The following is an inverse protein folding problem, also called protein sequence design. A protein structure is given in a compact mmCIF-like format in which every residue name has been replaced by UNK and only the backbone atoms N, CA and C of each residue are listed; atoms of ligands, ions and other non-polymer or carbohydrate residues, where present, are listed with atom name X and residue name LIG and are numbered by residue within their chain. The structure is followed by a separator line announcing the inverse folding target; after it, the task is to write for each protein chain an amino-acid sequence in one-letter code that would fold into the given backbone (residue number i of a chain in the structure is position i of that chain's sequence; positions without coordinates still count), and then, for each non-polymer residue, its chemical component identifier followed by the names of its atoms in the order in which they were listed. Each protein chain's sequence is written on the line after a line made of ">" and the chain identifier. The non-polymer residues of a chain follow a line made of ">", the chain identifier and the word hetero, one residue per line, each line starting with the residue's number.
data_IF_224593298958
#
_entry.id   IF_224593298958
#
_cell.length_a   1.000
_cell.length_b   1.000
_cell.length_c   1.000
_cell.angle_alpha   90.00
_cell.angle_beta   90.00
_cell.angle_gamma   90.00
#
_symmetry.space_group_name_H-M   'P 1'
#
loop_
_entity.id
_entity.type
_entity.pdbx_description
1 polymer ?
#
# COMPACT_ATOMS: atom_id res chain seq x y z
N UNK A 1 -17.25 -8.83 10.26
CA UNK A 1 -16.36 -7.84 9.00
C UNK A 1 -15.78 -8.48 8.37
N UNK A 2 -15.52 -8.76 7.01
CA UNK A 2 -15.18 -9.52 6.53
C UNK A 2 -13.99 -8.23 5.77
N UNK A 3 -12.74 -8.40 5.84
CA UNK A 3 -11.86 -7.68 4.89
C UNK A 3 -10.86 -8.54 3.75
N UNK A 4 -10.45 -8.09 3.50
CA UNK A 4 -9.42 -8.22 1.93
C UNK A 4 -7.97 -7.88 1.83
N UNK A 5 -7.26 -7.99 1.40
CA UNK A 5 -5.88 -7.44 1.48
C UNK A 5 -6.09 -6.71 -0.16
N UNK A 6 -5.69 -5.81 -0.12
CA UNK A 6 -5.97 -4.88 -1.62
C UNK A 6 -3.99 -5.31 -2.34
N UNK A 7 -3.37 -4.20 -1.16
CA UNK A 7 -2.33 -4.58 -1.14
C UNK A 7 -1.05 -4.16 -0.09
N UNK A 8 -0.01 -5.20 -0.31
CA UNK A 8 0.85 -4.31 1.02
C UNK A 8 1.91 -3.46 -0.43
N UNK A 9 2.36 -2.43 0.54
CA UNK A 9 3.91 -1.81 0.17
C UNK A 9 4.96 -1.90 1.07
N UNK A 10 5.92 -1.90 0.16
CA UNK A 10 7.68 -1.52 1.19
C UNK A 10 8.38 -0.04 0.57
N UNK A 11 8.44 0.66 1.77
CA UNK A 11 9.21 1.64 1.34
C UNK A 11 10.36 1.71 1.13
N UNK A 12 11.30 2.13 0.40
CA UNK A 12 12.39 1.53 0.14
C UNK A 12 13.25 2.96 -0.39
N UNK A 13 14.12 2.67 -0.95
CA UNK A 13 15.55 3.51 -1.38
C UNK A 13 14.65 4.40 -2.54
N UNK A 14 14.90 5.84 -2.84
CA UNK A 14 14.72 6.58 -3.98
C UNK A 14 14.43 5.81 -5.23
N UNK A 15 13.56 6.07 -6.52
CA UNK A 15 13.33 5.23 -7.49
C UNK A 15 13.06 3.61 -7.47
N UNK A 16 13.15 3.12 -6.10
CA UNK A 16 13.27 1.60 -5.94
C UNK A 16 13.81 0.55 -6.72
N UNK A 17 15.02 1.38 -7.00
CA UNK A 17 15.81 0.12 -8.18
C UNK A 17 15.77 -0.94 -7.62
N UNK A 18 15.84 -1.33 -6.27
CA UNK A 18 15.70 -3.19 -5.72
C UNK A 18 14.61 -3.99 -6.64
N UNK A 19 13.37 -2.79 -6.75
CA UNK A 19 12.48 -3.77 -7.56
C UNK A 19 13.04 -4.01 -9.34
N UNK A 20 13.71 -3.38 -9.93
CA UNK A 20 14.73 -3.99 -10.69
C UNK A 20 14.88 -6.03 -10.79
N UNK A 21 15.13 -6.75 -9.56
CA UNK A 21 15.09 -7.74 -9.48
C UNK A 21 13.58 -8.52 -9.82
N UNK A 22 12.76 -7.59 -9.47
CA UNK A 22 11.65 -8.49 -9.98
C UNK A 22 11.71 -9.15 -11.34
N UNK A 23 11.42 -7.26 -12.52
CA UNK A 23 11.92 -7.59 -13.75
C UNK A 23 12.53 -8.76 -14.65
N UNK A 24 14.10 -8.66 -13.79
CA UNK A 24 15.26 -9.70 -14.00
C UNK A 24 14.22 -11.21 -13.78
N UNK A 25 13.43 -11.32 -13.03
CA UNK A 25 12.65 -12.51 -12.99
C UNK A 25 11.62 -12.92 -13.48
N UNK A 26 11.38 -11.98 -14.40
CA UNK A 26 10.37 -12.58 -14.85
C UNK A 26 8.87 -11.65 -15.01
N UNK A 27 9.11 -10.91 -13.63
CA UNK A 27 7.37 -10.19 -13.46
C UNK A 27 7.16 -8.68 -13.97
N UNK A 28 6.47 -8.00 -14.79
CA UNK A 28 5.78 -7.38 -15.26
C UNK A 28 5.01 -6.19 -14.65
N UNK A 29 5.63 -5.19 -14.82
CA UNK A 29 5.84 -3.71 -13.50
C UNK A 29 4.54 -2.94 -14.24
N UNK A 30 3.55 -2.80 -13.17
CA UNK A 30 2.21 -2.10 -14.37
C UNK A 30 2.58 -0.64 -13.88
N UNK A 31 1.16 0.18 -14.32
CA UNK A 31 1.23 1.84 -14.04
C UNK A 31 1.83 2.10 -12.77
N UNK A 32 2.73 3.31 -12.92
CA UNK A 32 3.24 3.97 -11.85
C UNK A 32 2.79 4.90 -11.70
N UNK A 33 2.56 5.48 -10.33
CA UNK A 33 2.10 6.82 -9.68
C UNK A 33 3.41 7.72 -9.13
N UNK A 34 2.91 8.88 -8.76
CA UNK A 34 3.38 10.10 -8.26
C UNK A 34 1.88 10.55 -7.06
N UNK A 35 2.37 10.46 -5.72
CA UNK A 35 1.45 10.59 -4.80
C UNK A 35 1.62 11.87 -4.45
N UNK A 36 1.04 13.43 -4.82
CA UNK A 36 0.69 13.97 -4.44
C UNK A 36 -0.07 14.29 -2.80
N UNK A 37 0.20 15.00 -1.98
CA UNK A 37 0.10 15.64 -0.67
C UNK A 37 0.30 14.34 -0.16
N UNK A 38 0.92 13.09 -0.43
CA UNK A 38 2.00 12.82 0.44
C UNK A 38 3.45 12.33 0.47
N UNK A 39 3.52 12.99 -0.84
CA UNK A 39 5.39 13.04 -1.00
C UNK A 39 5.97 12.12 -1.37
N UNK A 40 5.31 10.82 -1.78
CA UNK A 40 6.07 9.73 -2.55
C UNK A 40 5.31 9.56 -4.29
N UNK A 41 6.13 8.44 -4.35
CA UNK A 41 5.82 7.99 -6.26
C UNK A 41 6.42 6.46 -6.04
N UNK A 42 5.78 5.56 -6.86
CA UNK A 42 5.91 3.99 -6.47
C UNK A 42 5.97 3.42 -7.57
N UNK A 43 6.29 2.02 -7.61
CA UNK A 43 6.49 1.21 -8.68
C UNK A 43 5.58 -0.28 -8.10
N UNK A 44 4.59 -0.59 -9.29
CA UNK A 44 3.72 -1.29 -8.58
C UNK A 44 3.79 -2.95 -9.68
N UNK A 45 3.83 -4.04 -8.76
CA UNK A 45 3.52 -5.20 -9.33
C UNK A 45 2.09 -6.26 -9.06
N UNK A 46 1.47 -6.66 -10.31
CA UNK A 46 0.24 -6.65 -9.72
C UNK A 46 0.39 -8.63 -9.66
N UNK A 47 -0.53 -9.30 -8.90
CA UNK A 47 -0.88 -10.82 -8.52
C UNK A 47 -2.18 -11.09 -8.49
N UNK A 48 -2.74 -12.13 -8.84
CA UNK A 48 -4.08 -12.89 -9.17
C UNK A 48 -4.72 -12.30 -7.92
N UNK A 49 -4.50 -11.91 -6.94
CA UNK A 49 -5.38 -11.59 -5.74
C UNK A 49 -4.90 -10.26 -4.93
N UNK A 50 -3.90 -9.15 -5.51
CA UNK A 50 -3.31 -8.54 -4.69
C UNK A 50 -2.24 -7.66 -5.34
N UNK A 51 -1.46 -6.81 -5.25
CA UNK A 51 -0.23 -6.28 -5.60
C UNK A 51 0.58 -6.03 -4.53
N UNK A 52 1.76 -5.70 -5.07
CA UNK A 52 2.73 -5.15 -4.57
C UNK A 52 3.65 -4.03 -4.71
N UNK A 53 3.48 -3.06 -3.86
CA UNK A 53 4.19 -1.60 -4.30
C UNK A 53 5.47 -1.45 -3.44
N UNK A 54 6.49 -0.67 -4.43
CA UNK A 54 7.21 -0.06 -3.97
C UNK A 54 7.46 1.01 -3.91
N UNK A 55 7.36 2.12 -2.86
CA UNK A 55 7.14 2.93 -2.69
C UNK A 55 7.81 3.71 -1.79
N UNK A 56 8.69 5.23 -2.33
CA UNK A 56 9.96 6.03 -1.94
C UNK A 56 9.23 7.44 -1.22
N UNK A 57 10.11 8.24 -0.81
CA UNK A 57 9.72 9.51 -0.81
C UNK A 57 10.60 9.99 -1.88
N UNK A 58 9.52 10.90 -2.16
CA UNK A 58 9.93 11.44 -3.76
C UNK A 58 10.28 13.19 -3.08
N UNK A 59 9.24 13.52 -2.30
CA UNK A 59 9.29 14.90 -1.84
C UNK A 59 9.47 15.21 -0.42
N UNK A 60 10.33 15.04 0.63
CA UNK A 60 10.51 15.17 1.76
C UNK A 60 9.94 16.03 2.29
N UNK A 61 9.89 17.39 1.69
CA UNK A 61 8.85 18.67 2.82
C UNK A 61 7.36 18.15 2.17
N UNK A 62 7.17 17.66 0.90
CA UNK A 62 5.33 17.41 1.07
C UNK A 62 5.15 16.41 2.01
N UNK A 63 5.96 15.04 2.27
CA UNK A 63 5.96 13.97 2.77
C UNK A 63 6.23 14.75 4.74
N UNK A 64 6.41 15.83 4.89
CA UNK A 64 6.67 15.83 6.20
C UNK A 64 5.53 16.81 6.36
N UNK A 65 5.25 18.05 5.30
CA UNK A 65 4.06 19.03 5.57
C UNK A 65 2.87 19.35 5.06
N UNK A 66 2.39 17.91 4.54
CA UNK A 66 1.25 17.98 3.56
C UNK A 66 0.09 17.34 4.50
N UNK A 67 -0.77 16.62 3.23
CA UNK A 67 -1.90 15.80 4.14
C UNK A 67 -1.49 14.38 4.70
N UNK A 68 -0.50 13.70 3.93
CA UNK A 68 0.26 12.77 4.49
C UNK A 68 0.96 12.71 5.51
N UNK A 69 1.66 13.57 6.27
CA UNK A 69 2.19 13.91 7.59
C UNK A 69 2.34 12.92 8.37
N UNK A 70 1.40 12.23 8.87
CA UNK A 70 0.79 11.93 10.21
C UNK A 70 1.19 10.17 9.63
N UNK A 71 1.48 9.40 8.65
CA UNK A 71 2.16 8.67 7.99
C UNK A 71 3.53 8.71 8.04
N UNK A 72 4.26 10.01 8.43
CA UNK A 72 5.62 9.29 8.81
C UNK A 72 6.49 9.24 7.67
N UNK A 73 6.25 8.89 6.45
CA UNK A 73 7.32 8.57 5.65
C UNK A 73 8.66 9.20 5.29
N UNK A 74 8.83 10.58 5.55
CA UNK A 74 10.08 10.66 5.95
C UNK A 74 11.04 10.28 6.91
N UNK A 75 10.26 10.05 8.44
CA UNK A 75 11.14 9.84 9.35
C UNK A 75 11.22 7.90 9.35
N UNK A 76 10.48 7.34 8.83
CA UNK A 76 10.48 6.15 8.04
C UNK A 76 11.28 5.55 7.25
N UNK A 77 11.62 6.21 6.13
CA UNK A 77 12.75 6.20 4.98
C UNK A 77 14.44 6.05 5.97
N UNK A 78 14.31 7.21 6.75
CA UNK A 78 16.15 7.10 7.36
C UNK A 78 16.19 6.84 8.92
N UNK A 79 15.18 6.35 9.76
CA UNK A 79 15.54 5.29 10.23
C UNK A 79 15.58 4.03 10.48
N UNK A 80 16.42 3.04 10.12
CA UNK A 80 16.61 1.90 9.79
C UNK A 80 15.99 0.94 10.73
N UNK A 81 15.46 0.85 12.05
CA UNK A 81 14.52 0.50 12.80
C UNK A 81 13.08 0.58 12.81
N UNK A 82 12.61 1.74 11.79
CA UNK A 82 11.40 1.74 11.45
C UNK A 82 10.76 0.30 10.46
N UNK A 83 9.50 -0.13 10.69
CA UNK A 83 8.81 -0.79 9.83
C UNK A 83 8.64 -0.11 8.46
N UNK A 84 9.05 -0.68 7.42
CA UNK A 84 9.46 -0.29 6.16
C UNK A 84 7.67 -0.31 5.69
N UNK A 85 7.49 -1.34 5.63
CA UNK A 85 5.54 -1.83 5.02
C UNK A 85 4.53 -1.46 5.63
N UNK A 86 3.50 -1.34 4.99
CA UNK A 86 2.57 -1.01 4.63
C UNK A 86 1.31 -1.98 4.25
N UNK A 87 0.17 -2.18 5.09
CA UNK A 87 -0.87 -2.97 4.71
C UNK A 87 -2.18 -2.72 4.20
N UNK A 88 -2.46 -2.27 3.08
CA UNK A 88 -3.93 -2.30 2.95
C UNK A 88 -5.15 -2.94 2.79
N UNK A 89 -6.17 -3.13 3.01
CA UNK A 89 -7.42 -3.46 3.14
C UNK A 89 -8.34 -3.07 2.63
N UNK A 90 -9.37 -3.87 2.08
CA UNK A 90 -10.65 -3.26 1.45
C UNK A 90 -12.39 -3.99 2.06
N UNK A 91 -12.71 -3.50 2.30
CA UNK A 91 -14.19 -4.32 2.80
C UNK A 91 -14.52 -5.43 1.58
N UNK A 92 -14.97 -6.36 2.12
CA UNK A 92 -15.33 -7.73 1.66
C UNK A 92 -16.79 -7.56 1.01
N UNK A 93 -16.81 -8.71 -0.28
CA UNK A 93 -18.17 -8.35 -0.36
C UNK A 93 -19.91 -8.06 0.17
N UNK A 94 -19.02 -8.76 1.31
CA UNK A 94 -20.54 -9.22 2.10
C UNK A 94 -20.33 -8.18 3.26
N UNK A 95 -19.49 -6.92 3.14
CA UNK A 95 -19.32 -6.60 4.31
C UNK A 95 -20.49 -5.34 4.22
N UNK A 96 -21.59 -5.49 5.17
CA UNK A 96 -22.74 -5.06 5.52
C UNK A 96 -22.37 -3.78 6.51
N UNK A 97 -21.94 -3.71 7.44
CA UNK A 97 -21.12 -2.52 8.12
C UNK A 97 -20.26 -1.18 7.39
N UNK A 98 -20.74 -0.14 7.87
CA UNK A 98 -19.55 1.24 7.95
C UNK A 98 -18.50 1.15 8.21
N UNK A 99 -18.87 0.59 9.59
CA UNK A 99 -17.57 0.81 10.60
C UNK A 99 -16.33 0.67 10.28
N UNK A 100 -15.49 1.64 10.92
CA UNK A 100 -13.58 1.35 10.53
C UNK A 100 -13.53 0.37 11.41
N UNK A 101 -12.55 -0.84 10.47
CA UNK A 101 -11.79 -1.95 10.95
C UNK A 101 -11.27 -1.94 12.42
N UNK A 102 -10.52 -0.72 12.89
CA UNK A 102 -9.89 -0.92 13.85
C UNK A 102 -9.96 0.60 14.08
N UNK A 103 -9.13 1.45 15.13
CA UNK A 103 -8.91 2.60 15.07
C UNK A 103 -7.73 3.70 14.58
N UNK A 104 -8.66 4.25 14.43
CA UNK A 104 -7.84 5.14 13.39
C UNK A 104 -8.69 6.41 13.16
N UNK A 105 -7.59 7.17 11.75
CA UNK A 105 -8.03 8.47 11.66
C UNK A 105 -8.25 8.46 9.97
N UNK A 106 -8.86 9.71 9.38
CA UNK A 106 -8.78 9.78 8.03
C UNK A 106 -7.97 10.52 7.41
N UNK A 107 -7.44 10.08 6.10
CA UNK A 107 -6.46 10.77 5.81
C UNK A 107 -7.06 10.86 4.02
N UNK A 108 -7.39 12.30 3.82
CA UNK A 108 -7.68 12.41 2.71
C UNK A 108 -6.41 12.66 1.42
N UNK A 109 -6.35 11.84 0.85
CA UNK A 109 -5.09 12.32 -0.21
C UNK A 109 -5.65 13.53 -1.06
N UNK A 110 -4.66 14.20 -1.68
CA UNK A 110 -5.35 15.06 -2.74
C UNK A 110 -6.05 14.68 -4.38
N UNK A 111 -5.87 13.56 -4.49
CA UNK A 111 -5.43 12.82 -5.66
C UNK A 111 -7.50 12.13 -5.29
N UNK A 112 -8.30 12.51 -4.43
CA UNK A 112 -9.38 11.82 -4.52
C UNK A 112 -10.33 12.92 -4.13
N UNK A 113 -11.44 12.90 -4.73
CA UNK A 113 -12.64 14.17 -4.56
C UNK A 113 -13.15 14.51 -2.86
N UNK A 114 -13.46 15.12 -2.31
CA UNK A 114 -13.56 15.33 -1.08
C UNK A 114 -15.00 14.35 -0.74
N UNK A 115 -15.58 13.79 0.13
CA UNK A 115 -14.86 13.31 1.35
C UNK A 115 -14.20 11.98 1.08
N UNK A 116 -13.67 11.59 -0.11
CA UNK A 116 -12.90 10.09 0.23
C UNK A 116 -11.86 10.14 0.32
N UNK A 117 -11.28 9.56 1.53
CA UNK A 117 -10.29 9.25 2.03
C UNK A 117 -9.91 7.89 2.72
N UNK A 118 -8.48 7.58 2.86
CA UNK A 118 -8.15 6.02 3.92
C UNK A 118 -8.52 6.22 4.92
N UNK A 119 -8.82 5.08 5.49
CA UNK A 119 -9.30 5.20 7.02
C UNK A 119 -7.75 4.41 7.15
N UNK A 120 -6.54 5.28 8.05
CA UNK A 120 -5.44 4.59 8.54
C UNK A 120 -5.34 4.62 10.38
N UNK A 121 -4.76 3.45 10.41
CA UNK A 121 -4.98 3.07 12.12
C UNK A 121 -4.09 3.99 12.84
N UNK A 122 -4.45 4.03 13.61
CA UNK A 122 -4.49 4.70 15.13
C UNK A 122 -2.26 4.33 15.76
N UNK A 123 -2.37 3.05 15.15
CA UNK A 123 -0.62 2.75 15.16
C UNK A 123 0.00 3.63 14.34
N UNK A 124 -0.18 4.13 13.41
CA UNK A 124 0.48 5.07 12.51
C UNK A 124 1.77 5.64 12.90
N UNK A 125 1.78 5.86 14.22
CA UNK A 125 2.44 7.10 14.89
C UNK A 125 3.79 6.39 15.19
N UNK A 126 3.77 4.83 15.81
CA UNK A 126 4.29 4.45 15.89
C UNK A 126 5.09 3.78 14.68
N UNK A 127 6.24 4.19 14.45
CA UNK A 127 6.91 4.23 13.11
C UNK A 127 7.81 2.73 13.00
N UNK A 128 7.94 1.99 14.70
CA UNK A 128 8.54 0.36 14.26
C UNK A 128 7.38 -0.80 13.67
N UNK A 129 6.30 -0.15 14.01
CA UNK A 129 5.36 -0.43 13.05
C UNK A 129 4.82 -0.43 11.79
N UNK A 130 3.87 -1.19 10.81
CA UNK A 130 3.68 -0.99 9.36
C UNK A 130 2.63 -0.32 9.59
N UNK A 131 2.01 0.35 8.57
CA UNK A 131 1.24 1.24 8.59
C UNK A 131 -0.39 0.38 7.83
N UNK A 132 -1.38 0.51 8.87
CA UNK A 132 -2.44 -0.07 8.10
C UNK A 132 -3.17 1.12 7.70
N UNK A 133 -4.05 0.49 6.41
CA UNK A 133 -5.27 1.53 5.84
C UNK A 133 -6.26 0.66 4.97
N UNK A 134 -7.35 1.17 5.64
CA UNK A 134 -8.60 0.77 5.22
C UNK A 134 -9.01 1.73 3.64
N UNK A 135 -9.21 0.94 2.87
CA UNK A 135 -9.80 1.63 1.88
C UNK A 135 -11.49 1.46 1.43
N UNK A 136 -12.21 2.19 1.82
CA UNK A 136 -13.66 1.75 2.00
C UNK A 136 -14.34 1.56 0.90
N UNK A 137 -13.74 2.04 0.04
CA UNK A 137 -14.80 2.31 -1.36
C UNK A 137 -14.05 1.81 -1.98
N UNK A 138 -13.41 1.13 -2.35
CA UNK A 138 -12.48 0.44 -3.11
C UNK A 138 -13.43 -1.18 -3.36
N UNK A 139 -13.82 -1.58 -4.78
CA UNK A 139 -13.88 -2.79 -5.15
C UNK A 139 -12.95 -3.62 -4.63
N UNK A 140 -13.56 -4.83 -3.82
CA UNK A 140 -12.56 -6.06 -3.47
C UNK A 140 -11.92 -6.73 -4.89
N UNK A 141 -12.53 -6.28 -6.10
CA UNK A 141 -12.19 -7.32 -7.31
C UNK A 141 -11.75 -6.87 -8.63
N UNK A 142 -10.85 -6.08 -7.98
CA UNK A 142 -10.00 -5.82 -9.62
C UNK A 142 -7.91 -5.62 -9.12
N UNK A 143 -7.58 -6.52 -9.76
CA UNK A 143 -6.39 -6.54 -10.02
C UNK A 143 -6.80 -7.25 -12.13
N UNK A 144 -6.57 -6.36 -12.70
CA UNK A 144 -5.73 -6.73 -14.47
C UNK A 144 -5.00 -5.75 -15.02
N UNK A 145 -4.02 -6.15 -15.87
CA UNK A 145 -3.68 -7.25 -16.47
C UNK A 145 -2.32 -7.88 -16.54
N UNK A 146 -2.02 -8.87 -16.69
CA UNK A 146 -0.82 -9.22 -17.53
C UNK A 146 -1.78 -10.29 -19.09
N UNK A 147 -1.50 -9.54 -20.01
CA UNK A 147 -2.53 -10.38 -20.91
C UNK A 147 -1.64 -11.66 -21.51
N UNK A 148 -0.28 -11.82 -21.09
CA UNK A 148 0.66 -12.78 -21.82
C UNK A 148 1.85 -13.86 -20.86
N UNK A 149 1.00 -14.69 -20.22
CA UNK A 149 1.40 -15.71 -19.46
C UNK A 149 2.45 -16.01 -19.99
N UNK A 150 3.80 -15.47 -19.62
CA UNK A 150 5.38 -16.59 -20.14
C UNK A 150 4.84 -17.20 -18.92
N UNK A 151 5.05 -18.73 -19.30
CA UNK A 151 4.95 -20.19 -18.45
C UNK A 151 6.11 -20.34 -17.78
N UNK A 152 6.80 -19.31 -17.20
CA UNK A 152 7.69 -19.52 -16.31
C UNK A 152 7.97 -19.12 -14.77
N UNK A 153 7.63 -20.17 -13.96
CA UNK A 153 7.86 -19.61 -12.09
C UNK A 153 7.07 -18.56 -11.81
N UNK A 154 5.57 -18.18 -12.07
CA UNK A 154 4.89 -16.99 -11.35
C UNK A 154 4.75 -17.11 -9.92
N UNK A 155 5.00 -16.38 -9.07
CA UNK A 155 3.89 -16.45 -7.59
C UNK A 155 3.09 -15.60 -7.87
N UNK A 156 1.63 -16.44 -7.89
CA UNK A 156 0.31 -16.15 -8.05
C UNK A 156 -0.34 -15.65 -7.06
N UNK A 157 -0.21 -15.41 -6.02
CA UNK A 157 -0.82 -15.51 -4.55
C UNK A 157 0.26 -14.59 -3.58
N UNK A 158 -0.42 -13.58 -2.82
CA UNK A 158 0.59 -13.30 -1.58
C UNK A 158 -0.89 -13.74 -0.45
N UNK A 159 -0.48 -14.61 0.48
CA UNK A 159 -1.63 -14.56 1.67
C UNK A 159 -0.47 -15.12 2.89
N UNK A 160 -1.22 -14.12 3.92
CA UNK A 160 -1.38 -14.16 5.29
C UNK A 160 -2.02 -14.77 6.20
N UNK A 161 -1.37 -15.42 6.72
CA UNK A 161 -2.19 -16.51 7.50
C UNK A 161 -1.87 -16.05 9.04
N UNK A 162 -2.60 -15.91 9.93
CA UNK A 162 -2.54 -16.02 11.56
C UNK A 162 -2.37 -16.99 11.84
N UNK A 163 -1.40 -18.05 12.20
CA UNK A 163 -1.70 -19.04 13.59
C UNK A 163 -2.38 -18.74 14.51
N UNK A 164 -3.75 -20.22 14.49
CA UNK A 164 -4.52 -20.15 15.52
C UNK A 164 -3.59 -20.65 16.72
N UNK A 165 -4.25 -19.86 17.98
CA UNK A 165 -3.62 -20.07 19.03
C UNK A 165 -4.20 -21.26 19.74
#
# INVERSE_FOLDING_TARGET
>A
MNLKLDHVFILVEPEARVADRLLEHGFREGPRNTHPGQGTANRRFYFANGMLEFIWVQDADEASNGPGRSLHFSERAEDPTASPFGIIVVPGKDNASSDSPFPGWHYQPAYFPPPKGFHVGANSHNIAEPLCFYFPFQDPGVPKPQPDRIERRSACEASSNTPSV
#
